data_IF_307876082924
#
_entry.id   IF_307876082924
#
_cell.length_a   1.000
_cell.length_b   1.000
_cell.length_c   1.000
_cell.angle_alpha   90.00
_cell.angle_beta   90.00
_cell.angle_gamma   90.00
#
_symmetry.space_group_name_H-M   'P 1'
#
loop_
_entity.id
_entity.type
_entity.pdbx_description
1 polymer ?
#
# COMPACT_ATOMS: atom_id res chain seq x y z
N UNK A 1 12.19 8.08 -3.70
CA UNK A 1 11.75 7.10 -3.33
C UNK A 1 10.61 7.06 -2.56
N UNK A 2 9.60 6.30 -2.90
CA UNK A 2 8.30 5.75 -2.02
C UNK A 2 8.62 4.44 -0.91
N UNK A 3 7.97 4.68 0.17
CA UNK A 3 8.32 3.58 1.06
C UNK A 3 6.87 3.63 1.75
N UNK A 4 6.25 2.15 2.07
CA UNK A 4 5.52 1.80 2.54
C UNK A 4 5.39 0.51 3.39
N UNK A 5 5.05 0.73 4.67
CA UNK A 5 5.00 -0.60 5.39
C UNK A 5 3.63 -0.73 5.87
N UNK A 6 3.73 -2.15 6.04
CA UNK A 6 2.40 -2.03 6.76
C UNK A 6 2.15 -3.21 8.13
N UNK A 7 1.72 -2.91 8.75
CA UNK A 7 1.58 -3.22 10.09
C UNK A 7 1.92 -5.05 10.40
N UNK A 8 1.58 -5.51 9.13
CA UNK A 8 1.86 -7.28 8.86
C UNK A 8 3.05 -7.79 8.20
N UNK A 9 3.86 -6.46 8.62
CA UNK A 9 5.38 -6.92 8.05
C UNK A 9 5.72 -6.91 6.62
N UNK A 10 4.40 -6.48 5.69
CA UNK A 10 5.23 -6.50 4.74
C UNK A 10 5.67 -4.81 4.43
N UNK A 11 6.46 -4.57 3.49
CA UNK A 11 7.19 -3.22 3.05
C UNK A 11 7.31 -3.76 1.26
N UNK A 12 6.94 -1.90 0.88
CA UNK A 12 7.15 -2.07 -0.73
C UNK A 12 8.00 -0.26 -0.52
N UNK A 13 8.43 -0.50 -1.56
CA UNK A 13 9.59 0.80 -1.70
C UNK A 13 9.84 0.83 -3.50
N UNK A 14 10.37 1.89 -3.81
CA UNK A 14 10.28 2.34 -5.22
C UNK A 14 9.44 3.53 -5.64
N UNK A 15 9.11 3.49 -6.88
CA UNK A 15 8.31 4.60 -7.36
C UNK A 15 6.62 4.74 -6.21
N UNK A 16 6.15 5.98 -6.53
CA UNK A 16 4.74 6.11 -5.59
C UNK A 16 3.94 5.27 -6.21
N UNK A 17 3.82 4.72 -7.55
CA UNK A 17 2.90 3.99 -8.28
C UNK A 17 3.39 2.43 -8.25
N UNK A 18 4.41 2.20 -7.99
CA UNK A 18 4.92 0.83 -7.60
C UNK A 18 4.28 0.85 -6.51
N UNK A 19 4.70 1.50 -5.35
CA UNK A 19 4.65 1.00 -4.03
C UNK A 19 2.53 0.78 -3.99
N UNK A 20 2.21 1.91 -4.80
CA UNK A 20 0.53 1.16 -4.56
C UNK A 20 0.20 0.49 -5.32
N UNK A 21 0.67 0.12 -6.49
CA UNK A 21 0.25 -1.73 -6.99
C UNK A 21 0.85 -2.49 -6.50
N UNK A 22 2.17 -2.34 -5.42
CA UNK A 22 2.47 -3.81 -4.86
C UNK A 22 1.59 -3.88 -3.62
N UNK A 23 1.33 -2.93 -2.76
CA UNK A 23 0.69 -2.49 -1.97
C UNK A 23 -1.36 -2.97 -2.55
N UNK A 24 -1.48 -2.81 -2.85
CA UNK A 24 -2.97 -3.43 -3.80
C UNK A 24 -3.11 -4.67 -4.04
N UNK A 25 -1.74 -5.23 -4.34
CA UNK A 25 -1.94 -6.61 -4.84
C UNK A 25 -1.25 -7.61 -3.38
N UNK A 26 -0.94 -7.18 -2.47
CA UNK A 26 -0.76 -7.57 -0.77
C UNK A 26 -2.40 -7.62 -0.43
N UNK A 27 -3.21 -6.59 -0.41
CA UNK A 27 -4.17 -6.30 0.27
C UNK A 27 -5.11 -7.47 -0.69
N UNK A 28 -4.97 -8.03 -1.82
CA UNK A 28 -6.48 -8.47 -2.28
C UNK A 28 -5.29 -10.10 -2.30
N UNK A 29 -4.53 -10.23 -1.88
CA UNK A 29 -4.33 -11.92 -1.49
C UNK A 29 -4.32 -12.02 0.10
N UNK A 30 -3.71 -10.96 0.94
CA UNK A 30 -4.03 -11.01 2.44
C UNK A 30 -5.33 -10.42 2.91
N UNK A 31 -5.92 -9.47 2.46
CA UNK A 31 -6.98 -8.81 3.16
C UNK A 31 -8.01 -9.06 2.36
N UNK A 32 -8.58 -9.41 1.64
CA UNK A 32 -9.37 -9.27 0.24
C UNK A 32 -11.11 -8.96 0.69
N UNK A 33 -11.14 -7.82 0.43
CA UNK A 33 -12.66 -7.17 1.08
C UNK A 33 -12.85 -6.80 2.23
N UNK A 34 -11.57 -6.41 2.76
CA UNK A 34 -11.43 -5.61 4.26
C UNK A 34 -12.27 -4.11 3.64
N UNK A 35 -11.24 -3.49 2.71
CA UNK A 35 -11.79 -2.62 2.55
C UNK A 35 -11.86 -1.98 0.68
N UNK A 36 -12.93 -1.04 0.51
CA UNK A 36 -12.80 -0.92 -0.92
C UNK A 36 -11.45 -0.02 -1.61
N UNK A 37 -11.58 0.10 -3.15
CA UNK A 37 -10.44 0.94 -3.17
C UNK A 37 -10.47 2.20 -3.17
N UNK A 38 -11.29 2.77 -2.77
CA UNK A 38 -11.01 4.33 -2.52
C UNK A 38 -10.38 4.46 -1.06
N UNK A 39 -10.79 3.53 0.05
CA UNK A 39 -10.28 3.42 1.13
C UNK A 39 -8.84 3.26 1.40
N UNK A 40 -8.95 2.10 0.40
CA UNK A 40 -7.35 1.66 0.28
C UNK A 40 -6.74 2.62 -0.18
N UNK A 41 -6.90 3.42 -1.35
CA UNK A 41 -6.14 4.31 -1.74
C UNK A 41 -5.81 5.68 -0.87
N UNK A 42 -6.71 6.32 0.32
CA UNK A 42 -6.77 7.07 1.38
C UNK A 42 -5.58 6.33 2.24
N UNK A 43 -5.51 5.02 2.77
CA UNK A 43 -4.40 4.74 3.67
C UNK A 43 -3.08 5.12 2.68
N UNK A 44 -3.30 4.72 1.56
CA UNK A 44 -1.91 4.33 1.36
C UNK A 44 -1.44 5.54 1.13
N UNK A 45 -1.96 6.39 0.55
CA UNK A 45 -1.57 7.89 0.72
C UNK A 45 -0.96 8.55 1.93
N UNK A 46 -1.41 8.15 2.76
CA UNK A 46 -1.24 8.40 4.61
C UNK A 46 -0.39 7.86 4.62
N UNK A 47 0.21 6.56 4.73
CA UNK A 47 1.25 5.66 4.82
C UNK A 47 2.39 5.97 3.96
N UNK A 48 2.25 5.88 2.67
CA UNK A 48 3.34 6.03 1.92
C UNK A 48 4.34 7.53 2.27
N UNK A 49 5.61 6.85 2.78
CA UNK A 49 7.10 8.14 2.58
C UNK A 49 7.56 8.40 1.52
N UNK A 50 7.63 9.07 1.39
CA UNK A 50 8.69 10.26 0.79
C UNK A 50 9.73 11.25 0.91
N UNK A 51 11.34 10.45 0.06
CA UNK A 51 11.88 10.87 0.25
C UNK A 51 12.28 12.80 -0.63
#
# INVERSE_FOLDING_TARGET
MAKLMCPCGFVAEGEREEVKQKTRDHAKEIHPGEMSEEEMEKVMNEKIEED
#
